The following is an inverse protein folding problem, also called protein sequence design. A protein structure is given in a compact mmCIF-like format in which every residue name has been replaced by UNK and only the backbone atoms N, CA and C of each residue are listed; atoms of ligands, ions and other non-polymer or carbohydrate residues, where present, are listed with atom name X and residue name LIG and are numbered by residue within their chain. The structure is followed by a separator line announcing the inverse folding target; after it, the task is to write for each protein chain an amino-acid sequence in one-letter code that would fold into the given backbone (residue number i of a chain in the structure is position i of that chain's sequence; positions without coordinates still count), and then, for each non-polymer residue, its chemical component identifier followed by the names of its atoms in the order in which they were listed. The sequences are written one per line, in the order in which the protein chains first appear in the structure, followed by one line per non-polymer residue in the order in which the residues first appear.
data_IF_838242270515
#
_entry.id   IF_838242270515
#
_cell.length_a   1.000
_cell.length_b   1.000
_cell.length_c   1.000
_cell.angle_alpha   90.00
_cell.angle_beta   90.00
_cell.angle_gamma   90.00
#
_symmetry.space_group_name_H-M   'P 1'
#
loop_
_entity.id
_entity.type
_entity.pdbx_description
1 polymer ?
#
# COMPACT_ATOMS: atom_id res chain seq x y z
N UNK A 1 -18.91 13.68 -3.67
CA UNK A 1 -18.32 13.10 -2.90
C UNK A 1 -16.94 14.29 -2.76
N UNK A 2 -16.03 14.07 -1.73
CA UNK A 2 -14.99 14.98 -1.33
C UNK A 2 -13.60 14.52 -1.53
N UNK A 3 -12.66 15.03 -1.92
CA UNK A 3 -11.30 14.25 -1.91
C UNK A 3 -10.69 14.22 -0.78
N UNK A 4 -11.30 14.82 0.40
CA UNK A 4 -10.56 14.38 1.76
C UNK A 4 -10.45 12.98 2.05
N UNK A 5 -9.34 12.60 2.86
CA UNK A 5 -9.57 11.03 2.97
C UNK A 5 -9.50 10.98 4.32
N UNK A 6 -10.15 11.45 5.05
CA UNK A 6 -10.87 11.61 6.37
C UNK A 6 -12.36 11.45 6.00
N UNK A 7 -12.90 12.25 5.00
CA UNK A 7 -14.48 11.79 4.55
C UNK A 7 -14.38 10.75 3.75
N UNK A 8 -13.54 10.14 3.14
CA UNK A 8 -13.35 8.56 2.33
C UNK A 8 -13.67 7.61 3.14
N UNK A 9 -12.91 7.88 4.29
CA UNK A 9 -12.92 7.08 5.45
C UNK A 9 -14.31 6.57 6.49
N UNK A 10 -14.70 7.83 6.48
CA UNK A 10 -16.31 8.29 7.29
C UNK A 10 -16.95 7.03 6.11
N UNK A 11 -17.08 7.38 5.10
CA UNK A 11 -18.03 7.02 4.07
C UNK A 11 -17.99 5.27 3.96
N UNK A 12 -17.41 4.89 4.26
CA UNK A 12 -16.57 3.52 4.24
C UNK A 12 -17.48 2.54 6.04
N UNK A 13 -17.88 3.62 7.07
CA UNK A 13 -18.16 2.94 7.98
C UNK A 13 -19.54 2.08 8.22
N UNK A 14 -20.63 1.72 6.83
CA UNK A 14 -21.43 0.69 6.61
C UNK A 14 -20.98 -0.27 6.15
N UNK A 15 -19.83 -0.28 5.20
CA UNK A 15 -19.05 -1.03 3.83
C UNK A 15 -17.76 -1.03 3.98
N UNK A 16 -16.82 -1.29 3.86
CA UNK A 16 -15.77 -1.42 3.38
C UNK A 16 -15.85 -1.39 1.74
N UNK A 17 -15.44 -0.39 0.96
CA UNK A 17 -15.41 -0.68 -0.45
C UNK A 17 -14.93 -1.28 -1.38
N UNK A 18 -13.72 -1.93 -0.60
CA UNK A 18 -13.06 -3.00 -1.24
C UNK A 18 -14.12 -4.67 -1.55
N UNK A 19 -15.14 -4.73 -0.36
CA UNK A 19 -16.43 -6.03 -0.70
C UNK A 19 -17.54 -5.64 -1.97
N UNK A 20 -17.66 -4.19 -1.83
CA UNK A 20 -18.42 -4.09 -3.09
C UNK A 20 -17.51 -3.93 -4.65
N UNK A 21 -16.69 -3.05 -4.50
CA UNK A 21 -15.57 -2.83 -5.55
C UNK A 21 -14.44 -3.31 -5.61
N UNK A 22 -14.32 -4.80 -5.46
CA UNK A 22 -13.15 -6.10 -5.41
C UNK A 22 -12.71 -5.99 -6.87
N UNK A 23 -13.19 -5.69 -7.90
CA UNK A 23 -12.44 -5.81 -9.02
C UNK A 23 -11.77 -4.62 -9.09
N UNK A 24 -12.03 -3.16 -8.41
CA UNK A 24 -11.02 -1.93 -8.44
C UNK A 24 -10.69 -1.87 -7.43
N UNK A 25 -10.68 -2.86 -6.22
CA UNK A 25 -9.39 -3.06 -5.20
C UNK A 25 -8.15 -3.79 -6.40
N UNK A 26 -8.50 -5.20 -6.85
CA UNK A 26 -7.53 -5.72 -8.25
C UNK A 26 -6.75 -4.67 -8.99
N UNK A 27 -7.53 -4.17 -9.35
CA UNK A 27 -6.85 -2.60 -10.44
C UNK A 27 -6.26 -1.78 -9.69
N UNK A 28 -6.15 -1.58 -8.65
CA UNK A 28 -5.51 -1.04 -7.57
C UNK A 28 -4.59 -0.97 -7.46
N UNK A 29 -4.34 -2.58 -6.75
CA UNK A 29 -3.44 -3.15 -6.21
C UNK A 29 -2.25 -3.69 -7.48
N UNK A 30 -2.51 -3.83 -8.87
CA UNK A 30 -1.44 -4.68 -9.68
C UNK A 30 -0.83 -2.93 -10.06
N UNK A 31 -1.07 -2.09 -10.14
CA UNK A 31 -0.37 -0.68 -10.61
C UNK A 31 0.50 -0.47 -9.37
N UNK A 32 0.15 -0.84 -7.66
CA UNK A 32 1.32 -0.70 -6.72
C UNK A 32 2.17 -1.47 -6.87
N UNK A 33 1.69 -2.53 -7.17
CA UNK A 33 2.92 -3.83 -7.22
C UNK A 33 3.98 -3.47 -8.07
N UNK A 34 3.68 -2.95 -9.16
CA UNK A 34 4.36 -2.20 -10.64
C UNK A 34 5.20 -0.88 -10.03
N UNK A 35 5.15 0.22 -9.34
CA UNK A 35 5.07 0.96 -8.57
C UNK A 35 6.34 0.54 -8.18
N UNK A 36 6.05 -0.11 -7.33
CA UNK A 36 7.16 -0.53 -6.16
C UNK A 36 8.58 -1.43 -6.34
N UNK A 37 8.62 -1.88 -8.04
CA UNK A 37 9.08 -2.96 -8.70
C UNK A 37 9.34 -4.11 -8.14
N UNK A 38 8.12 -4.48 -6.99
CA UNK A 38 8.29 -6.02 -6.54
C UNK A 38 7.47 -6.99 -7.56
N UNK A 39 8.22 -8.27 -7.41
CA UNK A 39 7.73 -9.18 -8.28
C UNK A 39 6.27 -9.54 -7.90
N UNK A 40 5.46 -10.00 -9.30
CA UNK A 40 5.78 -10.32 -10.89
C UNK A 40 6.25 -8.86 -11.48
N UNK A 41 6.76 -7.98 -11.01
CA UNK A 41 7.04 -6.38 -11.92
C UNK A 41 8.47 -5.81 -11.67
N UNK A 42 9.34 -7.08 -10.71
CA UNK A 42 10.66 -6.84 -10.72
C UNK A 42 11.35 -6.43 -12.09
N UNK A 43 10.92 -5.71 -12.74
CA UNK A 43 12.16 -5.77 -14.51
C UNK A 43 13.29 -4.88 -13.85
N UNK A 44 13.57 -3.70 -13.47
CA UNK A 44 14.98 -2.92 -13.15
C UNK A 44 15.75 -3.69 -12.30
N UNK A 45 15.19 -4.27 -11.31
CA UNK A 45 15.95 -5.33 -10.33
C UNK A 45 16.17 -6.24 -10.74
N UNK A 46 15.66 -7.69 -11.43
CA UNK A 46 16.19 -8.66 -11.76
C UNK A 46 17.52 -9.25 -12.07
N UNK A 47 18.10 -9.58 -10.71
CA UNK A 47 18.91 -10.26 -10.54
C UNK A 47 19.31 -11.57 -11.42
N UNK A 48 18.25 -11.93 -12.08
CA UNK A 48 18.55 -13.10 -13.23
C UNK A 48 19.24 -12.45 -14.99
N UNK A 49 18.75 -11.33 -15.05
CA UNK A 49 19.41 -10.73 -16.36
C UNK A 49 20.65 -9.64 -16.29
N UNK A 50 20.39 -9.37 -15.05
CA UNK A 50 22.11 -8.69 -14.83
C UNK A 50 22.40 -8.44 -13.55
N UNK A 51 23.33 -8.71 -13.47
CA UNK A 51 24.08 -9.65 -12.16
C UNK A 51 24.46 -7.91 -11.20
N UNK A 52 23.35 -8.17 -10.49
CA UNK A 52 23.02 -6.86 -9.61
C UNK A 52 23.13 -5.79 -10.08
N UNK A 53 21.78 -4.97 -10.74
CA UNK A 53 21.65 -3.99 -11.12
C UNK A 53 22.10 -2.48 -10.69
N UNK A 54 21.59 -1.35 -10.16
CA UNK A 54 22.10 -0.37 -9.82
C UNK A 54 22.65 -0.65 -8.40
N UNK A 55 22.76 -1.90 -7.90
CA UNK A 55 23.33 -1.43 -6.54
C UNK A 55 24.50 -1.79 -6.50
N UNK A 56 25.21 -2.42 -7.46
CA UNK A 56 26.74 -2.55 -7.68
C UNK A 56 27.75 -1.13 -8.01
N UNK A 57 26.83 -0.28 -8.44
CA UNK A 57 27.56 1.36 -9.00
C UNK A 57 27.73 1.71 -7.58
N UNK A 58 26.98 1.32 -6.51
CA UNK A 58 26.83 2.71 -4.98
C UNK A 58 27.70 2.57 -4.17
N UNK A 59 28.15 3.38 -4.04
CA UNK A 59 29.17 2.98 -2.23
C UNK A 59 28.36 3.14 -1.49
N UNK A 60 28.95 1.96 -0.39
CA UNK A 60 28.54 1.42 0.99
C UNK A 60 26.82 2.58 1.45
N UNK A 61 27.40 3.75 1.23
CA UNK A 61 26.29 4.98 2.10
C UNK A 61 25.03 5.12 1.06
N UNK A 62 25.01 5.06 -0.49
CA UNK A 62 24.24 4.96 -1.28
C UNK A 62 23.43 3.45 -1.25
N UNK A 63 24.37 2.01 -1.38
CA UNK A 63 23.73 1.51 -0.73
C UNK A 63 22.53 1.00 -0.11
N UNK A 64 23.24 1.55 1.33
CA UNK A 64 22.61 1.54 2.62
C UNK A 64 21.49 2.21 2.37
N UNK A 65 21.01 3.36 1.76
CA UNK A 65 19.82 4.66 1.66
C UNK A 65 19.17 3.40 0.53
N UNK A 66 19.37 2.87 -0.47
CA UNK A 66 18.34 1.95 -1.54
C UNK A 66 17.25 1.07 -0.55
N UNK A 67 17.45 0.31 0.46
CA UNK A 67 17.03 -0.53 1.00
C UNK A 67 15.73 0.59 1.53
N UNK A 68 16.04 1.44 2.98
CA UNK A 68 15.02 2.23 3.55
C UNK A 68 13.82 2.52 2.43
N UNK A 69 14.69 3.28 1.01
CA UNK A 69 13.73 4.06 0.47
C UNK A 69 12.78 3.48 -0.48
N UNK A 70 12.81 1.99 -0.94
CA UNK A 70 11.86 1.04 -1.47
C UNK A 70 11.14 0.68 -0.28
N UNK A 71 11.36 0.46 1.35
CA UNK A 71 10.60 0.17 2.41
C UNK A 71 9.62 1.13 2.36
N UNK A 72 9.77 2.46 2.08
CA UNK A 72 9.66 3.76 2.46
C UNK A 72 8.17 3.80 1.33
N UNK A 73 8.60 3.00 -0.16
CA UNK A 73 7.89 3.43 -1.39
C UNK A 73 6.49 2.28 -0.89
N UNK A 74 7.03 1.28 -0.81
CA UNK A 74 6.13 0.29 -0.25
C UNK A 74 4.85 0.46 1.04
N UNK A 75 5.37 1.01 1.44
CA UNK A 75 4.54 1.82 2.66
C UNK A 75 4.08 2.81 2.47
N UNK A 76 4.17 3.66 1.49
CA UNK A 76 3.45 5.10 0.83
C UNK A 76 2.59 4.40 0.29
N UNK A 77 2.68 3.03 -0.72
CA UNK A 77 1.79 2.77 -1.84
C UNK A 77 0.69 2.03 -1.20
N UNK A 78 1.07 1.70 0.28
CA UNK A 78 0.23 0.33 1.18
C UNK A 78 -0.58 1.52 1.66
N UNK A 79 -0.59 2.69 2.02
CA UNK A 79 -1.17 3.25 3.04
C UNK A 79 -2.93 4.08 1.99
N UNK A 80 -3.14 4.30 0.86
CA UNK A 80 -3.46 4.92 0.02
C UNK A 80 -4.70 3.36 -0.03
N UNK A 81 -3.96 2.39 -0.08
CA UNK A 81 -4.69 1.31 -0.61
C UNK A 81 -6.37 0.94 1.01
N UNK A 82 -5.44 1.53 2.02
CA UNK A 82 -6.24 0.77 3.46
C UNK A 82 -7.19 1.98 3.53
N UNK A 83 -6.96 3.46 3.47
CA UNK A 83 -7.51 4.47 3.48
C UNK A 83 -8.79 4.30 2.27
N UNK A 84 -8.62 3.89 1.11
CA UNK A 84 -9.66 4.07 0.13
C UNK A 84 -10.28 2.53 0.17
N UNK A 85 -10.30 1.41 0.30
CA UNK A 85 -11.07 0.14 0.52
C UNK A 85 -11.24 -0.85 1.89
N UNK A 86 -10.24 -0.63 2.14
CA UNK A 86 -10.06 -1.22 3.76
C UNK A 86 -10.80 -0.65 4.75
N UNK A 87 -11.43 0.68 4.95
CA UNK A 87 -11.85 1.12 6.00
C UNK A 87 -10.66 2.08 7.08
N UNK A 88 -9.62 2.20 6.28
CA UNK A 88 -8.51 2.89 7.14
C UNK A 88 -8.78 2.36 8.73
N UNK A 89 -8.94 3.50 9.50
CA UNK A 89 -8.86 3.27 11.11
C UNK A 89 -10.23 2.78 11.59
N UNK A 90 -11.52 2.47 10.76
CA UNK A 90 -12.64 2.02 11.13
C UNK A 90 -13.14 0.32 11.35
N UNK A 91 -13.54 -0.11 12.55
CA UNK A 91 -13.50 -1.52 12.93
C UNK A 91 -14.47 -2.49 11.85
N UNK A 92 -14.51 -3.25 11.56
CA UNK A 92 -15.06 -4.79 10.68
C UNK A 92 -16.85 -4.31 11.09
N UNK A 93 -16.91 -4.85 12.15
CA UNK A 93 -18.02 -4.44 13.16
C UNK A 93 -18.17 -3.40 13.96
N UNK A 94 -19.29 -2.62 13.99
CA UNK A 94 -20.13 -1.89 14.55
C UNK A 94 -20.47 -2.80 15.96
N UNK A 95 -19.80 -3.31 16.36
CA UNK A 95 -20.04 -4.15 17.93
C UNK A 95 -19.19 -3.58 19.22
N UNK A 96 -20.08 -2.89 19.68
CA UNK A 96 -19.10 -2.47 21.28
C UNK A 96 -18.30 -3.03 22.11
N UNK A 97 -17.69 -4.02 21.69
CA UNK A 97 -16.28 -4.93 22.22
C UNK A 97 -15.29 -4.07 21.58
N UNK A 98 -15.48 -4.14 19.92
CA UNK A 98 -14.54 -3.31 18.69
C UNK A 98 -14.14 -1.87 19.20
N UNK A 99 -15.50 -0.95 19.24
CA UNK A 99 -15.46 0.27 20.10
C UNK A 99 -14.62 0.58 21.16
N UNK A 100 -13.99 -0.09 21.96
CA UNK A 100 -13.48 0.04 23.21
C UNK A 100 -11.85 0.32 22.84
N UNK A 101 -11.25 0.24 21.99
CA UNK A 101 -10.13 0.31 21.44
C UNK A 101 -10.01 1.35 20.78
N UNK A 102 -9.44 2.76 21.39
CA UNK A 102 -9.21 3.68 21.29
C UNK A 102 -8.96 3.51 19.69
N UNK A 103 -9.24 4.14 18.35
CA UNK A 103 -9.13 4.24 17.27
C UNK A 103 -9.45 3.61 15.95
N UNK A 104 -11.25 2.56 16.58
CA UNK A 104 -11.61 2.30 16.16
C UNK A 104 -13.32 3.10 15.95
#
# INVERSE_FOLDING_TARGET
GSCNFSEIVIAQKKIWFGIPLFPVLIMFLIPCLAETNRAPFDLPEAEAESVAGYNVEYSAMGFALSFPGEYANMISMSSPCTLLFLGGWLPILDLPIFQVIPGS
#
